data_IF_466577821183
#
_entry.id   IF_466577821183
#
_cell.length_a   1.000
_cell.length_b   1.000
_cell.length_c   1.000
_cell.angle_alpha   90.00
_cell.angle_beta   90.00
_cell.angle_gamma   90.00
#
_symmetry.space_group_name_H-M   'P 1'
#
loop_
_entity.id
_entity.type
_entity.pdbx_description
1 polymer ?
#
# COMPACT_ATOMS: atom_id res chain seq x y z
N UNK A 1 13.85 7.66 17.14
CA UNK A 1 12.74 6.72 16.31
C UNK A 1 11.37 6.32 17.03
N UNK A 2 10.31 6.35 17.20
CA UNK A 2 9.29 5.85 18.24
C UNK A 2 9.32 4.26 17.93
N UNK A 3 8.60 3.32 18.58
CA UNK A 3 8.60 1.85 18.54
C UNK A 3 7.28 1.67 18.63
N UNK A 4 6.87 0.90 17.31
CA UNK A 4 5.07 0.81 17.54
C UNK A 4 5.47 -1.14 17.25
N UNK A 5 4.49 -1.64 18.55
CA UNK A 5 4.44 -3.19 18.13
C UNK A 5 3.46 -3.11 17.46
N UNK A 6 2.75 -3.93 16.54
CA UNK A 6 2.15 -4.33 15.46
C UNK A 6 1.25 -6.00 15.98
N UNK A 7 0.24 -6.05 16.43
CA UNK A 7 -0.47 -6.98 16.60
C UNK A 7 -0.96 -7.39 15.88
N UNK A 8 -0.73 -8.54 15.25
CA UNK A 8 -1.36 -8.92 13.81
C UNK A 8 -2.36 -10.23 14.10
N UNK A 9 -3.62 -9.88 13.77
CA UNK A 9 -4.74 -11.14 14.33
C UNK A 9 -4.44 -12.02 13.49
N UNK A 10 -4.58 -12.29 12.56
CA UNK A 10 -3.84 -13.27 11.69
C UNK A 10 -2.35 -13.60 10.77
N UNK A 11 -1.97 -14.60 10.91
CA UNK A 11 -0.65 -14.90 10.49
C UNK A 11 -1.18 -15.74 8.86
N UNK A 12 -0.53 -15.09 7.95
CA UNK A 12 -0.08 -15.84 6.66
C UNK A 12 -0.20 -17.49 6.94
N UNK A 13 -0.88 -17.89 5.99
CA UNK A 13 -0.42 -19.33 5.85
C UNK A 13 0.61 -19.44 5.12
N UNK A 14 0.90 -20.80 4.70
CA UNK A 14 2.50 -21.01 4.13
C UNK A 14 2.65 -20.84 2.64
N UNK A 15 1.04 -21.04 2.02
CA UNK A 15 0.84 -20.93 0.37
C UNK A 15 0.41 -19.66 0.46
N UNK A 16 0.34 -18.82 1.25
CA UNK A 16 -0.20 -17.52 1.31
C UNK A 16 0.97 -16.53 0.91
N UNK A 17 1.51 -16.68 2.18
CA UNK A 17 3.27 -16.48 2.03
C UNK A 17 4.61 -16.34 0.43
N UNK A 18 3.77 -17.67 0.54
CA UNK A 18 4.56 -18.25 -1.11
C UNK A 18 4.16 -17.50 -2.27
N UNK A 19 2.51 -16.49 -2.30
CA UNK A 19 2.37 -16.14 -3.23
C UNK A 19 2.48 -14.72 -2.83
N UNK A 20 2.95 -14.41 -1.81
CA UNK A 20 3.07 -13.30 -1.90
C UNK A 20 4.79 -12.99 -1.86
N UNK A 21 5.32 -13.74 -1.75
CA UNK A 21 7.50 -14.03 -2.49
C UNK A 21 7.10 -13.96 -3.80
N UNK A 22 6.47 -14.89 -4.56
CA UNK A 22 5.96 -14.35 -6.05
C UNK A 22 5.87 -12.87 -6.53
N UNK A 23 4.62 -12.24 -5.70
CA UNK A 23 4.30 -10.98 -5.98
C UNK A 23 5.77 -9.95 -5.69
N UNK A 24 6.50 -10.13 -4.55
CA UNK A 24 7.49 -9.74 -4.52
C UNK A 24 8.85 -9.75 -5.12
N UNK A 25 8.74 -10.95 -5.89
CA UNK A 25 9.66 -11.51 -7.43
C UNK A 25 9.39 -10.30 -8.53
N UNK A 26 8.32 -10.71 -8.64
CA UNK A 26 7.45 -10.01 -9.74
C UNK A 26 7.86 -8.19 -10.01
N UNK A 27 7.75 -7.65 -8.61
CA UNK A 27 7.91 -6.14 -8.27
C UNK A 27 8.94 -5.64 -8.66
N UNK A 28 10.20 -7.30 -8.15
CA UNK A 28 11.23 -6.81 -8.49
C UNK A 28 12.06 -6.73 -9.70
N UNK A 29 11.44 -7.39 -10.56
CA UNK A 29 11.78 -7.43 -12.11
C UNK A 29 11.35 -6.06 -12.66
N UNK A 30 10.53 -5.32 -11.99
CA UNK A 30 9.80 -4.48 -12.89
C UNK A 30 10.59 -2.93 -12.84
N UNK A 31 12.30 -3.39 -12.11
CA UNK A 31 13.20 -2.60 -11.97
C UNK A 31 13.13 -1.58 -11.25
N UNK A 32 14.68 -1.43 -10.26
CA UNK A 32 15.18 -0.62 -9.18
C UNK A 32 14.72 1.00 -8.98
N UNK A 33 14.11 1.57 -9.93
CA UNK A 33 13.72 2.72 -9.94
C UNK A 33 12.39 2.65 -9.26
N UNK A 34 11.53 1.72 -9.26
CA UNK A 34 10.29 1.74 -9.19
C UNK A 34 10.28 1.26 -7.18
N UNK A 35 10.58 2.55 -6.60
CA UNK A 35 10.80 2.45 -5.05
C UNK A 35 9.33 2.86 -4.11
N UNK A 36 8.72 4.04 -5.11
CA UNK A 36 7.33 3.98 -4.09
C UNK A 36 6.30 3.52 -5.24
N UNK A 37 5.56 3.20 -4.73
CA UNK A 37 4.58 2.20 -5.21
C UNK A 37 3.18 2.39 -4.86
N UNK A 38 2.24 2.75 -5.31
CA UNK A 38 1.04 2.86 -4.52
C UNK A 38 0.02 2.07 -4.90
N UNK A 39 -0.64 1.42 -4.02
CA UNK A 39 -1.58 0.14 -4.41
C UNK A 39 -3.24 1.01 -3.76
N UNK A 40 -3.85 0.69 -5.17
CA UNK A 40 -5.64 1.12 -5.31
C UNK A 40 -6.25 -0.19 -5.68
N UNK A 41 -7.59 0.54 -5.14
CA UNK A 41 -8.97 -0.63 -5.54
C UNK A 41 -10.20 -0.07 -6.07
N UNK A 42 -11.16 -1.33 -6.98
CA UNK A 42 -11.93 -0.20 -7.77
C UNK A 42 -12.86 -0.48 -6.20
N UNK A 43 -13.22 -0.94 -5.55
CA UNK A 43 -14.22 -0.66 -4.50
C UNK A 43 -13.70 -1.47 -3.27
N UNK A 44 -14.07 -0.83 -2.32
CA UNK A 44 -14.29 -1.15 -1.17
C UNK A 44 -13.99 -2.44 -0.88
N UNK A 45 -13.27 -3.26 0.25
CA UNK A 45 -13.03 -4.17 0.48
C UNK A 45 -12.56 -5.37 -0.60
N UNK A 46 -11.97 -4.98 -1.78
CA UNK A 46 -11.04 -5.65 -2.22
C UNK A 46 -10.20 -6.54 -2.15
N UNK A 47 -9.27 -5.97 -0.58
CA UNK A 47 -8.43 -6.18 0.22
C UNK A 47 -7.03 -5.89 -0.10
N UNK A 48 -7.13 -4.51 -0.56
CA UNK A 48 -6.19 -3.54 -0.57
C UNK A 48 -4.91 -3.49 0.08
N UNK A 49 -5.22 -3.20 1.19
CA UNK A 49 -5.07 -2.76 2.38
C UNK A 49 -4.49 -4.13 3.65
N UNK A 50 -4.56 -4.98 2.69
CA UNK A 50 -4.18 -6.67 3.07
C UNK A 50 -3.17 -6.70 2.18
N UNK A 51 -3.48 -6.73 1.03
CA UNK A 51 -2.36 -6.65 -0.29
C UNK A 51 -1.06 -5.73 0.42
N UNK A 52 -1.31 -4.68 0.35
CA UNK A 52 -0.47 -3.74 0.07
C UNK A 52 0.22 -3.58 1.45
N UNK A 53 -0.02 -4.13 3.25
CA UNK A 53 0.49 -4.29 4.56
C UNK A 53 1.48 -5.85 3.99
N UNK A 54 1.09 -6.79 3.91
CA UNK A 54 1.62 -8.01 3.56
C UNK A 54 2.78 -8.17 2.55
N UNK A 55 2.54 -7.05 1.27
CA UNK A 55 3.67 -6.87 0.71
C UNK A 55 4.90 -6.29 1.19
N UNK A 56 4.14 -5.26 2.30
CA UNK A 56 5.65 -4.66 2.48
C UNK A 56 6.20 -4.95 3.42
N UNK A 57 5.68 -5.62 3.86
CA UNK A 57 6.09 -7.12 4.97
C UNK A 57 7.00 -8.32 4.50
N UNK A 58 6.83 -8.84 3.53
CA UNK A 58 7.42 -9.57 2.75
C UNK A 58 8.58 -8.86 1.88
N UNK A 59 8.47 -7.82 1.73
CA UNK A 59 10.32 -6.88 1.14
C UNK A 59 10.91 -7.24 1.92
N UNK A 60 10.26 -6.44 3.26
CA UNK A 60 11.21 -6.09 4.19
C UNK A 60 12.18 -7.34 4.98
N UNK A 61 11.49 -8.61 4.97
CA UNK A 61 12.19 -10.05 5.26
C UNK A 61 13.21 -10.47 4.29
N UNK A 62 13.03 -9.29 3.02
CA UNK A 62 14.54 -10.00 2.34
C UNK A 62 15.86 -8.59 2.14
N UNK A 63 15.47 -8.34 3.56
CA UNK A 63 16.62 -6.97 4.20
C UNK A 63 16.64 -5.88 3.62
N UNK A 64 15.11 -5.38 2.75
CA UNK A 64 15.15 -4.32 2.46
C UNK A 64 14.19 -3.31 3.22
N UNK A 65 15.22 -2.20 3.54
CA UNK A 65 13.86 -0.80 4.55
C UNK A 65 13.03 -0.46 3.60
N UNK A 66 12.12 -0.97 4.18
CA UNK A 66 10.94 -1.05 3.67
C UNK A 66 9.15 0.72 4.79
N UNK A 67 9.05 1.48 3.91
CA UNK A 67 7.72 2.57 4.56
C UNK A 67 6.63 2.06 4.07
N UNK A 68 5.85 1.49 4.54
CA UNK A 68 4.57 1.32 4.71
C UNK A 68 3.67 2.62 5.19
N UNK A 69 2.62 3.14 4.19
CA UNK A 69 2.48 4.34 4.81
C UNK A 69 0.67 4.08 4.47
N UNK A 70 -0.36 4.19 5.54
CA UNK A 70 -1.49 4.50 5.16
C UNK A 70 -1.95 5.72 5.08
N UNK A 71 -2.50 5.91 3.60
CA UNK A 71 -2.84 7.19 3.19
C UNK A 71 -4.10 7.03 3.07
N UNK A 72 -5.00 5.66 3.16
CA UNK A 72 -6.82 6.01 3.47
C UNK A 72 -6.70 6.71 4.73
N UNK A 73 -6.83 8.05 4.28
CA UNK A 73 -8.06 8.76 5.41
C UNK A 73 -8.89 9.03 5.18
N UNK A 74 -9.59 8.10 4.99
CA UNK A 74 -11.29 8.32 5.04
C UNK A 74 -11.76 6.84 6.01
N UNK A 75 -11.18 5.80 5.80
CA UNK A 75 -11.10 4.42 6.49
C UNK A 75 -10.02 3.61 6.61
N UNK A 76 -9.16 4.07 7.23
CA UNK A 76 -7.89 3.00 7.73
C UNK A 76 -8.25 1.98 8.03
N UNK A 77 -7.88 0.72 7.32
CA UNK A 77 -8.20 -0.92 8.19
C UNK A 77 -6.87 -1.31 8.72
N UNK A 78 -5.82 -0.45 8.69
CA UNK A 78 -4.63 -0.86 9.56
C UNK A 78 -4.87 -0.81 10.87
N UNK A 79 -5.25 0.56 11.50
CA UNK A 79 -5.56 0.91 13.03
C UNK A 79 -6.10 0.06 13.73
N UNK A 80 -7.51 -0.64 13.22
CA UNK A 80 -8.05 -1.59 13.29
C UNK A 80 -7.79 -3.21 13.65
N UNK A 81 -7.14 -3.22 12.40
CA UNK A 81 -6.24 -4.54 12.64
C UNK A 81 -4.90 -5.06 13.07
N UNK A 82 -4.05 -4.09 13.27
CA UNK A 82 -2.75 -3.99 13.80
C UNK A 82 -2.55 -3.80 15.19
N UNK A 83 -3.76 -3.08 16.09
CA UNK A 83 -3.70 -2.48 17.45
C UNK A 83 -3.27 -1.58 17.17
N UNK A 84 -2.78 -0.48 16.43
CA UNK A 84 -2.56 0.95 16.26
C UNK A 84 -3.33 1.67 16.90
N UNK A 85 -3.32 2.64 18.28
CA UNK A 85 -4.20 3.63 19.18
C UNK A 85 -4.37 4.61 17.58
N UNK A 86 -5.79 4.82 17.93
CA UNK A 86 -6.63 6.09 17.40
C UNK A 86 -5.65 7.87 17.80
N UNK A 87 -5.07 7.67 18.42
CA UNK A 87 -4.61 9.11 19.10
C UNK A 87 -2.66 8.76 18.77
N UNK A 88 -2.91 8.22 17.62
CA UNK A 88 -1.12 7.99 17.40
C UNK A 88 -1.47 9.84 16.58
N UNK A 89 0.29 10.19 16.20
CA UNK A 89 0.42 10.60 15.36
C UNK A 89 0.45 10.01 13.92
N UNK A 90 0.02 10.59 12.65
CA UNK A 90 0.75 9.99 11.49
C UNK A 90 0.47 10.90 10.65
N UNK A 91 -0.05 10.53 8.75
CA UNK A 91 0.17 11.31 8.15
C UNK A 91 -0.87 12.27 8.09
N UNK A 92 -1.49 12.57 8.77
CA UNK A 92 -2.71 13.68 8.38
C UNK A 92 -2.05 14.90 9.69
N UNK A 93 -1.47 14.21 10.20
CA UNK A 93 -0.70 15.53 11.71
C UNK A 93 0.80 15.96 10.93
N UNK A 94 1.41 15.16 9.89
CA UNK A 94 2.18 15.77 9.35
C UNK A 94 2.06 16.95 7.85
N UNK A 95 1.02 16.36 7.31
CA UNK A 95 0.36 17.32 5.87
C UNK A 95 -0.31 18.53 6.48
N UNK A 96 -0.85 18.42 7.79
CA UNK A 96 -1.53 19.91 8.99
C UNK A 96 -0.29 20.95 9.19
N UNK A 97 0.70 20.44 9.13
CA UNK A 97 1.91 21.04 9.27
C UNK A 97 2.45 20.96 11.06
N UNK A 98 1.52 19.96 11.36
CA UNK A 98 1.55 19.57 13.31
C UNK A 98 2.57 19.02 14.06
N UNK A 99 3.67 18.34 12.43
CA UNK A 99 4.27 17.49 13.17
C UNK A 99 5.60 17.03 12.27
N UNK A 100 6.86 17.20 12.31
CA UNK A 100 7.89 16.94 11.71
C UNK A 100 7.73 15.06 10.79
N UNK A 101 8.47 15.27 9.78
CA UNK A 101 7.95 13.47 9.16
C UNK A 101 9.02 12.61 10.18
N UNK A 102 9.83 12.86 11.08
CA UNK A 102 10.69 12.28 12.21
C UNK A 102 9.77 11.58 13.05
N UNK A 103 8.51 12.16 13.40
CA UNK A 103 7.67 12.64 14.67
C UNK A 103 6.89 11.29 13.92
N UNK A 104 6.11 11.10 12.85
CA UNK A 104 5.20 10.52 12.48
C UNK A 104 5.27 8.90 11.57
N UNK A 105 6.78 8.70 11.50
CA UNK A 105 7.34 7.43 11.22
C UNK A 105 7.91 6.85 12.34
N UNK A 106 7.55 5.12 12.10
CA UNK A 106 7.36 4.09 14.02
C UNK A 106 8.35 3.24 13.09
N UNK A 107 9.24 2.84 13.83
CA UNK A 107 9.64 1.48 13.36
C UNK A 107 9.11 0.34 14.39
N UNK A 108 8.60 -0.50 13.51
CA UNK A 108 8.14 -1.62 14.51
C UNK A 108 8.84 -3.17 14.76
N UNK A 109 8.03 -3.65 15.33
CA UNK A 109 8.42 -4.74 15.88
C UNK A 109 9.23 -5.95 14.62
N UNK A 110 8.75 -5.94 13.48
CA UNK A 110 9.30 -6.59 12.61
C UNK A 110 10.81 -5.68 11.86
N UNK A 111 11.72 -6.62 11.58
CA UNK A 111 13.04 -6.08 11.34
C UNK A 111 13.03 -5.16 9.89
N UNK A 112 13.14 -3.99 9.46
CA UNK A 112 13.73 -3.44 8.47
C UNK A 112 11.57 -2.64 8.21
N UNK A 113 11.10 -3.42 8.73
CA UNK A 113 9.75 -2.32 8.39
C UNK A 113 9.27 -1.28 9.53
N UNK A 114 8.99 -0.34 8.72
CA UNK A 114 8.45 0.92 9.40
C UNK A 114 6.82 1.71 8.81
N UNK A 115 6.89 1.86 9.70
CA UNK A 115 5.23 2.61 9.18
C UNK A 115 5.11 3.91 9.29
N UNK A 116 3.83 4.81 8.94
CA UNK A 116 3.51 5.98 8.84
C UNK A 116 1.72 5.83 9.09
N UNK A 117 1.41 5.88 10.04
CA UNK A 117 -0.19 5.52 10.36
C UNK A 117 -1.13 6.45 9.72
N UNK A 118 -2.12 6.57 8.65
CA UNK A 118 -2.76 7.49 9.09
C UNK A 118 -2.72 8.83 9.93
N UNK A 119 -3.14 9.04 11.14
CA UNK A 119 -3.34 9.29 12.11
C UNK A 119 -4.81 9.82 12.36
N UNK A 120 -4.91 11.13 12.93
CA UNK A 120 -6.45 10.71 13.13
C UNK A 120 -7.20 11.59 11.54
N UNK A 121 -8.14 10.90 11.69
CA UNK A 121 -9.01 11.40 10.58
C UNK A 121 -9.52 12.92 9.80
N UNK A 122 -8.55 13.39 8.98
CA UNK A 122 -9.23 14.77 8.83
C UNK A 122 -10.32 14.82 7.65
N UNK A 123 -10.82 16.35 8.31
CA UNK A 123 -12.23 17.08 7.28
C UNK A 123 -11.88 16.60 5.76
N UNK A 124 -10.74 17.31 5.64
CA UNK A 124 -10.83 17.10 3.81
C UNK A 124 -9.65 16.27 3.65
N UNK A 125 -9.13 15.36 3.60
CA UNK A 125 -8.38 14.26 3.11
C UNK A 125 -7.30 14.89 1.49
N UNK A 126 -8.55 15.30 0.66
CA UNK A 126 -7.63 15.40 -0.45
C UNK A 126 -7.21 16.95 -0.67
N UNK A 127 -7.33 17.99 0.21
CA UNK A 127 -7.23 19.09 0.29
C UNK A 127 -5.42 18.99 0.81
N UNK A 128 -5.78 18.09 1.64
CA UNK A 128 -3.79 17.95 2.53
C UNK A 128 -2.96 17.04 1.34
N UNK A 129 -3.76 15.89 0.86
CA UNK A 129 -2.63 15.71 -0.23
C UNK A 129 -2.52 16.58 -1.16
N UNK A 130 -2.94 16.82 -1.88
CA UNK A 130 -2.57 18.24 -2.63
C UNK A 130 -1.58 19.28 -2.03
N UNK A 131 -1.33 19.44 -0.54
CA UNK A 131 -0.30 20.28 -0.60
C UNK A 131 0.93 19.70 -0.71
N UNK A 132 2.34 20.85 -1.15
CA UNK A 132 3.56 20.51 -1.10
C UNK A 132 4.42 19.69 -0.54
N UNK A 133 3.64 19.64 0.72
CA UNK A 133 4.46 18.82 2.09
C UNK A 133 4.39 17.31 1.50
N UNK A 134 3.33 16.85 0.79
CA UNK A 134 2.86 15.65 0.78
C UNK A 134 4.18 15.02 -0.41
N UNK A 135 4.59 16.14 -1.43
CA UNK A 135 5.52 15.58 -2.75
C UNK A 135 6.71 15.27 -1.94
N UNK A 136 6.82 16.20 -0.84
CA UNK A 136 8.54 16.44 -0.33
C UNK A 136 8.41 15.17 0.39
N UNK A 137 7.44 14.98 1.76
CA UNK A 137 7.52 13.68 2.19
C UNK A 137 7.92 12.50 1.20
N UNK A 138 7.34 12.43 0.01
CA UNK A 138 7.45 11.32 -0.70
C UNK A 138 8.81 11.29 -0.84
N UNK A 139 9.01 12.33 -1.46
CA UNK A 139 10.53 12.51 -2.33
C UNK A 139 12.02 11.77 -1.06
N UNK A 140 11.63 12.51 0.19
CA UNK A 140 12.88 12.05 1.37
C UNK A 140 12.60 11.01 1.84
N UNK A 141 11.81 10.37 1.70
CA UNK A 141 11.16 8.49 2.22
C UNK A 141 11.90 7.56 0.73
N UNK A 142 11.73 8.57 -0.49
CA UNK A 142 12.10 7.43 -1.64
C UNK A 142 13.50 7.34 -1.32
N UNK A 143 14.10 8.51 -1.08
CA UNK A 143 16.09 8.48 -0.55
C UNK A 143 16.32 7.59 0.31
N UNK A 144 15.52 7.47 1.40
CA UNK A 144 15.56 6.20 2.98
C UNK A 144 15.35 5.34 2.91
N UNK A 145 14.59 4.91 2.48
CA UNK A 145 13.73 3.68 1.67
C UNK A 145 13.99 2.71 0.43
N UNK A 146 14.46 1.26 0.61
CA UNK A 146 14.59 0.89 -0.26
C UNK A 146 12.73 0.66 -1.24
N UNK A 147 12.21 0.33 -0.36
CA UNK A 147 11.06 0.54 -0.80
C UNK A 147 10.11 1.30 0.13
N UNK A 148 8.58 2.04 -0.52
CA UNK A 148 7.63 2.77 0.05
C UNK A 148 6.46 2.73 -0.42
N UNK A 149 5.98 1.68 0.40
CA UNK A 149 4.35 1.22 -0.22
C UNK A 149 3.24 1.80 0.24
N UNK A 150 2.28 2.29 -0.48
CA UNK A 150 1.48 3.67 0.13
C UNK A 150 0.24 2.65 -0.27
N UNK A 151 -0.47 2.45 0.48
CA UNK A 151 -2.59 2.08 1.05
C UNK A 151 -3.09 2.99 0.36
N UNK A 152 -3.98 3.53 -0.80
CA UNK A 152 -4.48 4.51 -0.72
C UNK A 152 -6.32 3.94 -0.26
N UNK A 153 -6.68 5.16 -0.21
CA UNK A 153 -8.42 4.53 -0.95
C UNK A 153 -8.76 4.26 -2.05
N UNK A 154 -10.08 3.93 -2.31
CA UNK A 154 -10.46 2.94 -3.07
C UNK A 154 -10.78 3.87 -4.05
N UNK A 155 -10.34 3.99 -5.88
CA UNK A 155 -9.50 4.79 -6.47
C UNK A 155 -11.46 5.30 -7.59
N UNK A 156 -11.82 3.91 -7.41
CA UNK A 156 -13.24 3.85 -7.72
C UNK A 156 -14.49 4.46 -6.93
N UNK A 157 -14.14 5.22 -5.95
CA UNK A 157 -15.01 5.55 -4.87
C UNK A 157 -14.29 6.67 -4.71
N UNK A 158 -13.08 7.45 -4.54
CA UNK A 158 -12.51 8.93 -4.34
C UNK A 158 -11.46 8.86 -5.09
N UNK A 159 -11.14 10.53 -5.61
CA UNK A 159 -10.15 10.83 -6.20
C UNK A 159 -8.90 10.94 -5.59
N UNK A 160 -8.50 10.62 -4.34
CA UNK A 160 -7.13 10.63 -3.44
C UNK A 160 -6.57 9.90 -3.90
N UNK A 161 -6.62 8.75 -4.27
CA UNK A 161 -5.93 7.48 -5.07
C UNK A 161 -5.35 8.48 -6.24
N UNK A 162 -5.69 8.90 -7.16
CA UNK A 162 -4.98 9.50 -8.34
C UNK A 162 -4.02 10.58 -7.72
N UNK A 163 -4.32 11.23 -7.37
CA UNK A 163 -3.24 12.33 -6.31
C UNK A 163 -2.28 11.71 -5.59
N UNK A 164 -2.29 10.77 -4.88
CA UNK A 164 -1.35 9.67 -4.41
C UNK A 164 -0.36 8.84 -5.89
N UNK A 165 -1.11 8.56 -6.84
CA UNK A 165 -0.47 7.89 -7.97
C UNK A 165 0.72 8.76 -8.62
N UNK A 166 0.02 9.93 -8.82
CA UNK A 166 1.19 11.10 -9.46
C UNK A 166 2.06 11.12 -8.50
N UNK A 167 2.33 11.16 -7.45
CA UNK A 167 3.83 11.43 -6.60
C UNK A 167 4.18 10.03 -7.00
N UNK A 168 4.10 8.88 -7.07
CA UNK A 168 4.52 7.25 -6.63
C UNK A 168 4.81 7.05 -8.32
N UNK A 169 6.25 6.36 -8.12
CA UNK A 169 7.30 5.88 -8.96
C UNK A 169 6.07 4.79 -10.13
N UNK A 170 5.49 3.86 -9.04
CA UNK A 170 4.60 3.56 -9.63
C UNK A 170 3.19 2.65 -9.10
N UNK A 171 2.83 2.32 -10.24
CA UNK A 171 0.98 2.24 -9.24
C UNK A 171 0.43 0.89 -9.67
N UNK A 172 -0.30 0.11 -8.76
CA UNK A 172 -0.83 -1.27 -8.58
C UNK A 172 -2.62 -1.39 -8.18
N UNK A 173 -3.15 -1.82 -9.02
CA UNK A 173 -4.54 -2.19 -8.83
C UNK A 173 -4.86 -3.59 -8.44
N UNK A 174 -5.69 -3.58 -6.74
CA UNK A 174 -5.72 -4.46 -6.27
C UNK A 174 -7.74 -4.52 -6.85
N UNK A 175 -8.22 -5.99 -7.42
CA UNK A 175 -8.98 -6.41 -7.62
C UNK A 175 -9.95 -7.58 -6.86
N UNK A 176 -11.05 -7.31 -6.70
CA UNK A 176 -11.41 -8.94 -5.56
C UNK A 176 -11.90 -9.35 -7.09
N UNK A 177 -12.00 -11.31 -6.69
CA UNK A 177 -12.32 -11.82 -7.47
C UNK A 177 -13.97 -12.03 -7.95
N UNK A 178 -13.89 -12.17 -8.85
CA UNK A 178 -16.03 -11.65 -8.74
C UNK A 178 -16.63 -10.84 -8.32
N UNK A 179 -16.13 -10.01 -7.98
CA UNK A 179 -16.91 -9.01 -6.91
C UNK A 179 -16.92 -7.69 -7.91
N UNK A 180 -16.09 -7.35 -8.51
CA UNK A 180 -15.73 -6.32 -9.87
C UNK A 180 -16.31 -6.34 -11.38
N UNK A 181 -17.29 -5.65 -12.10
CA UNK A 181 -17.45 -5.68 -13.63
C UNK A 181 -16.05 -5.63 -14.35
N UNK A 182 -15.79 -6.51 -15.26
CA UNK A 182 -14.70 -5.71 -16.02
C UNK A 182 -14.78 -4.37 -16.61
N UNK A 183 -15.84 -3.68 -16.76
CA UNK A 183 -15.70 -2.07 -17.02
C UNK A 183 -15.57 -1.61 -16.16
N UNK A 184 -16.08 -1.45 -14.73
CA UNK A 184 -15.73 -0.89 -13.94
C UNK A 184 -14.06 -1.20 -14.09
N UNK A 185 -13.09 -2.19 -13.41
CA UNK A 185 -12.05 -2.39 -13.59
C UNK A 185 -11.46 -1.68 -14.57
N UNK A 186 -11.86 -1.94 -15.97
CA UNK A 186 -11.04 -1.29 -16.54
C UNK A 186 -11.07 0.43 -17.39
N UNK A 187 -12.58 1.03 -16.45
CA UNK A 187 -12.68 2.58 -16.31
C UNK A 187 -11.30 2.99 -15.23
N UNK A 188 -11.61 2.11 -13.89
CA UNK A 188 -10.39 2.58 -12.86
C UNK A 188 -9.03 2.42 -13.32
N UNK A 189 -8.71 1.53 -13.94
CA UNK A 189 -7.84 1.40 -14.72
C UNK A 189 -7.31 2.42 -15.61
N UNK A 190 -7.93 2.86 -16.26
CA UNK A 190 -7.72 4.32 -17.33
C UNK A 190 -7.48 5.10 -16.47
N UNK A 191 -7.98 5.35 -15.73
CA UNK A 191 -8.41 6.72 -14.20
C UNK A 191 -6.49 6.41 -13.61
N UNK A 192 -6.19 5.50 -13.29
CA UNK A 192 -5.17 5.32 -12.68
C UNK A 192 -4.22 5.25 -13.72
N UNK A 193 -4.52 5.13 -15.16
CA UNK A 193 -2.78 5.12 -15.76
C UNK A 193 -2.89 6.71 -16.12
N UNK A 194 -3.99 7.77 -16.33
CA UNK A 194 -4.12 8.44 -16.25
C UNK A 194 -3.30 9.48 -15.64
N UNK A 195 -3.33 9.07 -13.84
CA UNK A 195 -2.73 9.74 -13.34
C UNK A 195 -0.83 8.99 -12.77
N UNK A 196 -0.74 8.40 -13.54
CA UNK A 196 0.37 7.43 -13.27
C UNK A 196 0.46 6.50 -14.62
N UNK A 197 1.16 6.99 -15.46
CA UNK A 197 1.37 6.13 -16.73
C UNK A 197 2.11 5.15 -16.15
N UNK A 198 3.07 4.55 -15.19
CA UNK A 198 3.83 3.56 -14.68
C UNK A 198 2.83 2.49 -14.11
N UNK A 199 1.90 1.79 -14.80
CA UNK A 199 1.21 0.81 -14.38
C UNK A 199 1.52 -0.59 -14.01
N UNK A 200 1.62 -0.79 -13.32
CA UNK A 200 2.40 -2.26 -12.97
C UNK A 200 1.43 -3.52 -13.19
N UNK A 201 0.21 -2.82 -13.07
CA UNK A 201 -0.65 -4.31 -13.15
C UNK A 201 -1.85 -4.41 -12.50
N UNK A 202 -2.14 -5.82 -12.57
CA UNK A 202 -3.61 -6.16 -11.38
C UNK A 202 -2.93 -6.71 -10.93
N UNK A 203 -3.32 -7.10 -9.45
CA UNK A 203 -3.50 -7.81 -8.41
C UNK A 203 -4.58 -8.54 -8.24
N UNK A 204 -5.01 -9.97 -8.24
CA UNK A 204 -6.29 -10.31 -8.32
C UNK A 204 -6.67 -10.81 -6.55
N UNK A 205 -6.98 -10.37 -5.73
CA UNK A 205 -7.09 -10.92 -5.25
C UNK A 205 -8.63 -11.89 -4.27
N UNK A 206 -8.49 -12.49 -3.45
CA UNK A 206 -9.71 -13.58 -3.20
C UNK A 206 -10.21 -14.22 -4.04
N UNK A 207 -9.73 -14.48 -5.31
CA UNK A 207 -8.96 -15.59 -5.67
C UNK A 207 -9.72 -16.87 -5.16
N UNK A 208 -10.79 -17.94 -6.12
CA UNK A 208 -10.56 -19.33 -4.98
C UNK A 208 -9.35 -20.22 -5.98
N UNK A 209 -8.53 -20.65 -5.14
CA UNK A 209 -7.34 -21.60 -5.53
C UNK A 209 -7.99 -22.98 -6.43
N UNK A 210 -8.64 -22.47 -7.12
CA UNK A 210 -8.54 -23.32 -8.34
C UNK A 210 -8.09 -24.60 -8.56
N UNK A 211 -7.82 -25.66 -8.54
CA UNK A 211 -7.04 -26.85 -8.66
C UNK A 211 -6.39 -26.85 -9.86
N UNK A 212 -5.57 -25.91 -10.15
CA UNK A 212 -4.75 -26.07 -11.49
C UNK A 212 -3.18 -26.18 -10.79
N UNK A 213 -3.00 -26.80 -10.38
CA UNK A 213 -1.33 -27.46 -10.52
C UNK A 213 -0.93 -27.37 -11.70
N UNK A 214 -0.39 -26.48 -12.12
CA UNK A 214 0.34 -26.88 -13.19
C UNK A 214 1.37 -27.80 -13.06
N UNK A 215 1.04 -28.96 -12.82
CA UNK A 215 2.40 -29.68 -12.63
C UNK A 215 3.20 -29.60 -13.77
N UNK A 216 4.49 -29.56 -13.61
CA UNK A 216 5.79 -29.83 -14.57
C UNK A 216 5.47 -31.69 -14.33
N UNK A 217 5.40 -32.04 -15.72
CA UNK A 217 4.71 -33.26 -16.52
C UNK A 217 6.39 -33.54 -17.04
N UNK A 218 7.01 -34.77 -15.49
CA UNK A 218 7.87 -35.71 -16.00
C UNK A 218 7.56 -36.14 -16.66
N UNK A 219 9.03 -36.03 -17.97
CA UNK A 219 9.33 -36.90 -19.19
C UNK A 219 10.63 -37.32 -18.61
#
# INVERSE_FOLDING_TARGET
>A
MQELILEEKTTLSPVMKEIYRRLRTNLEFTGIENKVICLTSCMENDGKSSVSFNLAKILAENDKRVLFIDADMRNSVLMNRTGIPDDLKGLSHYLAGKNAASEVIYATNYKNFYVIPTGRFPKNPTELLNKPAYEVLIEGMKQTFDYVIIDTPPLGSVVDAALIAKTADASVLVISANAVSRRMANSVKEQLINANPNFLGVILNKADEGTKHYGYGKR
#
